data_IF_485659015125
#
_entry.id   IF_485659015125
#
_cell.length_a   1.000
_cell.length_b   1.000
_cell.length_c   1.000
_cell.angle_alpha   90.00
_cell.angle_beta   90.00
_cell.angle_gamma   90.00
#
_symmetry.space_group_name_H-M   'P 1'
#
loop_
_entity.id
_entity.type
_entity.pdbx_description
1 polymer ?
#
# COMPACT_ATOMS: atom_id res chain seq x y z
N UNK A 1 24.38 44.13 9.99
CA UNK A 1 25.55 43.80 10.24
C UNK A 1 25.95 42.27 11.15
N UNK A 2 27.27 41.84 10.24
CA UNK A 2 27.66 40.57 10.57
C UNK A 2 26.69 39.09 10.26
N UNK A 3 27.42 38.45 9.72
CA UNK A 3 28.21 38.31 9.04
C UNK A 3 27.64 36.05 9.00
N UNK A 4 27.72 35.71 8.21
CA UNK A 4 27.44 34.07 7.35
C UNK A 4 29.25 33.53 8.09
N UNK A 5 28.95 32.38 8.28
CA UNK A 5 29.78 31.52 8.55
C UNK A 5 29.52 30.02 7.68
N UNK A 6 29.84 29.90 6.47
CA UNK A 6 30.02 28.22 5.81
C UNK A 6 31.13 27.33 6.75
N UNK A 7 30.63 26.08 6.39
CA UNK A 7 31.47 24.96 6.80
C UNK A 7 31.09 24.00 6.20
N UNK A 8 31.82 24.15 5.03
CA UNK A 8 31.80 22.62 3.85
C UNK A 8 32.80 21.48 4.66
N UNK A 9 32.48 20.55 4.61
CA UNK A 9 33.22 18.81 4.64
C UNK A 9 32.58 18.03 3.45
N UNK A 10 33.79 18.15 2.55
CA UNK A 10 34.50 16.93 2.29
C UNK A 10 34.23 15.58 2.35
N UNK A 11 34.14 14.98 1.31
CA UNK A 11 34.40 13.59 0.88
C UNK A 11 35.30 13.25 1.32
N UNK A 12 34.98 11.78 2.08
CA UNK A 12 37.02 10.59 1.68
C UNK A 12 36.33 9.77 1.51
N UNK A 13 36.65 9.17 0.01
CA UNK A 13 36.93 7.83 -0.26
C UNK A 13 38.01 7.28 0.29
N UNK A 14 37.57 6.54 0.53
CA UNK A 14 38.98 5.08 0.94
C UNK A 14 38.45 3.93 -0.06
N UNK A 15 39.29 3.42 -0.79
CA UNK A 15 39.39 2.07 -1.80
C UNK A 15 40.31 1.42 -1.24
N UNK A 16 40.49 0.24 -1.05
CA UNK A 16 42.21 -0.66 -1.45
C UNK A 16 41.41 -1.62 0.24
N UNK A 17 41.43 -2.45 -0.24
CA UNK A 17 42.93 -3.87 -0.67
C UNK A 17 41.67 -5.18 -0.44
N UNK A 18 42.42 -6.03 -1.73
CA UNK A 18 41.70 -6.94 -2.49
C UNK A 18 43.11 -7.74 -1.83
N UNK A 19 42.91 -8.95 -1.48
CA UNK A 19 44.32 -10.45 -1.33
C UNK A 19 42.97 -11.56 -1.71
N UNK A 20 43.60 -12.49 -3.14
CA UNK A 20 43.12 -13.37 -2.68
C UNK A 20 44.55 -14.56 -2.08
N UNK A 21 43.90 -15.87 -1.95
CA UNK A 21 44.83 -16.77 -1.93
C UNK A 21 44.32 -18.31 -1.41
N UNK A 22 44.82 -18.73 -2.58
CA UNK A 22 44.80 -20.01 -3.15
C UNK A 22 44.81 -21.16 -2.07
N UNK A 23 44.34 -22.25 -2.81
CA UNK A 23 45.03 -23.88 -2.37
C UNK A 23 44.90 -24.55 -1.17
N UNK A 24 44.63 -25.91 -0.77
CA UNK A 24 44.89 -26.95 -1.74
C UNK A 24 43.59 -28.11 -1.06
N UNK A 25 44.00 -28.97 -1.56
CA UNK A 25 43.75 -30.14 -2.15
C UNK A 25 43.91 -31.17 -0.80
N UNK A 26 42.96 -32.72 -1.07
CA UNK A 26 43.52 -33.97 -0.17
C UNK A 26 42.41 -34.15 1.10
N UNK A 27 41.93 -35.46 0.51
CA UNK A 27 41.98 -36.67 0.15
C UNK A 27 40.94 -37.61 0.94
N UNK A 28 40.73 -38.56 -0.11
CA UNK A 28 39.79 -39.58 0.07
C UNK A 28 40.48 -40.84 1.58
N UNK A 29 38.71 -41.56 1.68
CA UNK A 29 39.44 -42.68 2.50
C UNK A 29 37.42 -43.19 2.28
N UNK A 30 37.69 -44.23 1.23
CA UNK A 30 37.23 -45.67 1.60
C UNK A 30 35.83 -45.82 2.42
N UNK A 31 35.08 -46.63 0.95
CA UNK A 31 33.92 -47.74 1.77
C UNK A 31 34.07 -48.38 2.45
N UNK A 32 33.04 -49.66 3.20
CA UNK A 32 33.67 -50.70 3.10
C UNK A 32 31.73 -51.76 1.91
N UNK A 33 32.06 -52.41 1.67
CA UNK A 33 31.24 -53.50 0.56
C UNK A 33 30.06 -54.13 1.40
N UNK A 34 29.51 -54.54 0.90
CA UNK A 34 28.49 -55.05 1.15
C UNK A 34 27.18 -55.60 -0.02
N UNK A 35 27.82 -56.29 -0.72
CA UNK A 35 27.18 -57.59 -1.79
C UNK A 35 25.39 -58.13 -1.34
N UNK A 36 24.41 -57.70 -1.94
CA UNK A 36 23.28 -58.17 -1.99
C UNK A 36 22.81 -58.04 -3.47
N UNK A 37 22.70 -59.18 -3.93
CA UNK A 37 22.07 -59.37 -5.81
C UNK A 37 20.79 -59.51 -5.25
N UNK A 38 19.96 -58.74 -6.06
CA UNK A 38 18.81 -59.08 -6.19
C UNK A 38 18.36 -58.50 -7.62
N UNK A 39 17.84 -59.13 -8.42
CA UNK A 39 17.62 -59.45 -10.27
C UNK A 39 16.09 -58.73 -10.15
N UNK A 40 16.09 -57.76 -10.28
CA UNK A 40 15.11 -57.19 -11.01
C UNK A 40 14.99 -56.35 -12.60
N UNK A 41 13.95 -57.16 -13.21
CA UNK A 41 13.65 -57.01 -14.35
C UNK A 41 13.69 -55.68 -15.05
N UNK A 42 14.57 -55.37 -16.05
CA UNK A 42 14.19 -53.67 -16.37
C UNK A 42 12.82 -53.88 -17.25
N UNK A 43 11.73 -53.45 -17.03
CA UNK A 43 10.76 -52.37 -17.50
C UNK A 43 11.13 -51.01 -18.39
N UNK A 44 11.37 -50.96 -19.36
CA UNK A 44 11.84 -49.42 -19.93
C UNK A 44 10.25 -48.76 -19.92
N UNK A 45 9.93 -47.90 -19.08
CA UNK A 45 9.01 -47.17 -19.36
C UNK A 45 9.17 -46.09 -20.00
N UNK A 46 8.51 -46.46 -21.45
CA UNK A 46 8.33 -44.80 -22.28
C UNK A 46 7.77 -43.56 -21.70
N UNK A 47 8.53 -43.04 -21.33
CA UNK A 47 8.27 -41.58 -20.53
C UNK A 47 7.74 -40.88 -22.44
N UNK A 48 6.49 -40.87 -22.37
CA UNK A 48 5.51 -39.82 -23.11
C UNK A 48 6.00 -38.71 -22.73
N UNK A 49 6.19 -37.55 -23.97
CA UNK A 49 6.89 -36.34 -23.46
C UNK A 49 5.52 -35.46 -23.15
N UNK A 50 5.20 -34.95 -22.02
CA UNK A 50 4.34 -34.07 -22.15
C UNK A 50 4.30 -33.03 -22.55
N UNK A 51 3.31 -32.44 -22.96
CA UNK A 51 3.04 -31.73 -24.15
C UNK A 51 3.35 -30.45 -23.92
N UNK A 52 4.17 -29.74 -24.33
CA UNK A 52 4.34 -27.91 -24.11
C UNK A 52 3.71 -27.13 -24.11
N UNK A 53 2.86 -26.38 -22.88
CA UNK A 53 1.79 -25.58 -23.11
C UNK A 53 2.19 -24.74 -24.12
N UNK A 54 1.15 -24.50 -25.10
CA UNK A 54 1.22 -23.83 -26.09
C UNK A 54 0.96 -22.31 -25.53
N UNK A 55 1.84 -21.19 -26.09
CA UNK A 55 1.72 -19.97 -25.21
C UNK A 55 0.04 -19.46 -25.81
N UNK A 56 -0.82 -18.82 -24.77
CA UNK A 56 -2.26 -18.50 -24.66
C UNK A 56 -1.60 -18.00 -25.95
N UNK A 57 -2.66 -17.71 -27.18
CA UNK A 57 -3.22 -16.69 -28.44
C UNK A 57 -2.91 -15.63 -27.58
N UNK A 58 -2.76 -14.08 -27.66
CA UNK A 58 -2.58 -12.90 -27.62
C UNK A 58 -4.02 -12.79 -27.74
N UNK A 59 -5.47 -13.00 -26.99
CA UNK A 59 -6.43 -12.12 -27.26
C UNK A 59 -6.16 -11.26 -26.57
N UNK A 60 -6.85 -10.10 -27.43
CA UNK A 60 -6.65 -8.68 -26.78
C UNK A 60 -7.26 -8.29 -25.51
N UNK A 61 -7.03 -8.16 -24.57
CA UNK A 61 -8.21 -8.12 -23.26
C UNK A 61 -9.13 -7.29 -23.71
N UNK A 62 -10.92 -7.37 -23.18
CA UNK A 62 -11.43 -6.57 -23.42
C UNK A 62 -11.62 -4.97 -22.89
N UNK A 63 -12.08 -4.04 -23.70
CA UNK A 63 -12.21 -2.41 -22.97
C UNK A 63 -12.79 -2.73 -21.96
N UNK A 64 -12.03 -2.34 -20.93
CA UNK A 64 -11.87 -2.43 -19.60
C UNK A 64 -13.59 -1.44 -19.24
N UNK A 65 -14.16 -1.59 -18.06
CA UNK A 65 -15.15 -0.40 -17.37
C UNK A 65 -14.40 0.78 -17.32
N UNK A 66 -14.68 1.73 -17.79
CA UNK A 66 -14.57 3.41 -17.29
C UNK A 66 -14.78 3.66 -15.89
N UNK A 67 -15.84 2.58 -15.36
CA UNK A 67 -15.88 3.43 -13.69
C UNK A 67 -17.20 3.42 -13.20
N UNK A 68 -18.19 3.89 -12.57
CA UNK A 68 -19.07 5.01 -12.64
C UNK A 68 -19.58 6.11 -13.12
N UNK A 69 -20.37 6.77 -13.60
CA UNK A 69 -20.42 7.68 -14.43
C UNK A 69 -19.88 8.96 -13.67
N UNK A 70 -18.48 9.97 -13.66
CA UNK A 70 -18.56 10.87 -13.21
C UNK A 70 -19.24 11.72 -12.99
N UNK A 71 -19.51 11.87 -11.43
CA UNK A 71 -20.13 13.36 -10.52
C UNK A 71 -19.39 14.64 -10.78
N UNK A 72 -19.37 15.40 -11.54
CA UNK A 72 -18.92 16.79 -11.22
C UNK A 72 -18.79 17.31 -9.55
N UNK A 73 -18.13 18.27 -9.75
CA UNK A 73 -17.43 18.58 -8.78
C UNK A 73 -18.55 19.85 -8.27
N UNK A 74 -19.08 19.97 -6.66
CA UNK A 74 -19.82 20.74 -6.49
C UNK A 74 -19.73 22.20 -5.70
N UNK A 75 -18.25 22.31 -5.91
CA UNK A 75 -17.51 23.43 -5.33
C UNK A 75 -16.48 24.23 -6.20
N UNK A 76 -15.92 25.24 -6.21
CA UNK A 76 -15.12 26.26 -7.03
C UNK A 76 -13.37 25.26 -6.79
N UNK A 77 -12.73 24.90 -7.61
CA UNK A 77 -11.06 24.36 -7.48
C UNK A 77 -10.32 24.91 -6.97
N UNK A 78 -10.56 26.49 -7.97
CA UNK A 78 -9.72 27.37 -7.90
C UNK A 78 -9.00 27.61 -6.45
N UNK A 79 -9.57 27.94 -5.04
CA UNK A 79 -9.13 28.08 -3.61
C UNK A 79 -8.26 27.00 -3.64
N UNK A 80 -8.38 26.06 -3.89
CA UNK A 80 -8.13 24.60 -3.13
C UNK A 80 -6.85 24.07 -4.35
N UNK A 81 -6.19 24.71 -4.76
CA UNK A 81 -5.06 25.15 -5.30
C UNK A 81 -4.23 26.17 -5.16
N UNK A 82 -2.97 25.71 -5.14
CA UNK A 82 -1.84 26.83 -4.77
C UNK A 82 -0.39 26.41 -5.84
N UNK A 83 0.13 27.39 -6.25
CA UNK A 83 1.48 27.12 -6.68
C UNK A 83 2.51 25.80 -6.11
N UNK A 84 3.01 25.10 -6.84
CA UNK A 84 3.50 23.68 -6.08
C UNK A 84 4.49 25.00 -5.41
N UNK A 85 4.99 24.23 -4.14
CA UNK A 85 5.96 24.65 -3.54
C UNK A 85 7.17 24.06 -3.88
N UNK A 86 7.41 23.30 -4.62
CA UNK A 86 8.86 22.29 -4.84
C UNK A 86 8.30 21.45 -5.57
N UNK A 87 8.65 21.67 -7.37
CA UNK A 87 8.40 21.27 -8.46
C UNK A 87 8.80 19.79 -8.39
N UNK A 88 7.92 19.10 -8.78
CA UNK A 88 8.14 17.38 -8.77
C UNK A 88 9.31 16.96 -9.63
N UNK A 89 10.18 16.22 -9.09
CA UNK A 89 11.66 15.86 -9.50
C UNK A 89 10.71 14.35 -11.03
N UNK A 90 11.57 14.21 -12.03
CA UNK A 90 11.02 12.91 -12.60
C UNK A 90 11.56 11.70 -11.49
N UNK A 91 10.47 10.71 -11.39
CA UNK A 91 11.14 9.49 -10.70
C UNK A 91 12.09 9.05 -10.94
N UNK A 92 12.92 8.19 -9.77
CA UNK A 92 14.01 7.92 -10.05
C UNK A 92 13.65 5.92 -10.16
N UNK A 93 12.28 5.54 -10.11
CA UNK A 93 11.49 4.87 -9.81
C UNK A 93 11.08 4.62 -11.38
N UNK A 94 10.72 3.54 -11.66
CA UNK A 94 10.38 2.85 -13.10
C UNK A 94 8.62 3.66 -13.13
N UNK A 95 8.02 4.13 -11.84
CA UNK A 95 6.69 4.53 -11.67
C UNK A 95 6.41 6.06 -11.76
N UNK A 96 5.78 6.53 -12.11
CA UNK A 96 5.71 7.84 -12.00
C UNK A 96 4.33 7.87 -10.63
N UNK A 97 4.50 8.74 -9.43
CA UNK A 97 3.99 8.93 -8.67
C UNK A 97 3.10 9.72 -7.95
N UNK A 98 1.83 9.86 -7.60
CA UNK A 98 1.12 11.53 -6.70
C UNK A 98 0.97 10.95 -5.28
N UNK A 99 1.63 11.74 -4.36
CA UNK A 99 1.52 11.71 -2.52
C UNK A 99 0.90 12.93 -1.95
N UNK A 100 0.05 12.44 -1.27
CA UNK A 100 -0.43 13.73 -0.41
C UNK A 100 -0.72 13.14 1.12
N UNK A 101 -0.91 13.64 2.34
CA UNK A 101 -1.61 13.35 3.91
C UNK A 101 -3.07 13.75 3.77
N UNK A 102 -3.38 12.86 4.60
CA UNK A 102 -4.75 12.79 5.25
C UNK A 102 -4.60 12.54 7.18
N UNK A 103 -5.12 13.32 7.98
CA UNK A 103 -5.20 13.68 9.17
C UNK A 103 -6.51 12.15 9.45
N UNK A 104 -6.87 11.99 10.59
CA UNK A 104 -7.60 10.94 10.90
C UNK A 104 -9.03 12.04 11.22
N UNK A 105 -9.95 10.75 10.60
CA UNK A 105 -11.22 11.50 10.78
C UNK A 105 -12.56 10.62 11.64
N UNK A 106 -13.65 10.33 11.19
CA UNK A 106 -14.11 9.80 12.40
C UNK A 106 -13.95 8.35 12.70
N UNK A 107 -14.62 7.78 14.09
CA UNK A 107 -14.47 6.42 14.36
C UNK A 107 -15.71 6.14 14.65
N UNK A 108 -16.09 4.68 13.86
CA UNK A 108 -17.76 4.90 13.71
C UNK A 108 -17.46 3.26 13.88
N UNK A 109 -18.84 2.84 14.11
CA UNK A 109 -18.88 1.20 14.15
C UNK A 109 -19.82 0.90 12.62
N UNK A 110 -19.32 1.24 11.66
CA UNK A 110 -20.28 1.43 10.03
C UNK A 110 -18.79 0.86 9.16
N UNK A 111 -19.68 0.07 7.96
CA UNK A 111 -19.03 -0.36 7.16
C UNK A 111 -19.90 0.33 5.92
N UNK A 112 -19.49 0.96 5.05
CA UNK A 112 -20.61 0.57 4.01
C UNK A 112 -20.75 -0.17 3.01
N UNK A 113 -19.23 -1.10 3.06
CA UNK A 113 -19.52 -2.38 2.02
C UNK A 113 -19.47 -3.42 2.46
N UNK A 114 -19.25 -4.11 3.57
CA UNK A 114 -19.74 -4.90 4.07
C UNK A 114 -21.05 -5.18 4.69
N UNK A 115 -21.15 -3.80 5.32
CA UNK A 115 -22.77 -3.83 5.89
C UNK A 115 -23.41 -2.62 5.59
N UNK A 116 -24.12 -2.23 4.42
CA UNK A 116 -24.10 -1.24 3.64
C UNK A 116 -25.81 -1.14 4.13
N UNK A 117 -26.16 0.30 4.81
CA UNK A 117 -26.80 1.15 5.34
C UNK A 117 -27.50 0.35 6.42
N UNK A 118 -26.82 -0.41 7.46
CA UNK A 118 -26.66 -0.91 8.64
C UNK A 118 -25.68 -0.44 9.63
N UNK A 119 -26.23 1.30 10.09
CA UNK A 119 -25.14 1.70 10.90
C UNK A 119 -24.73 0.97 12.06
N UNK A 120 -23.81 0.67 13.02
CA UNK A 120 -22.99 -0.21 14.02
C UNK A 120 -23.05 -1.22 14.38
N UNK A 121 -23.39 -1.43 12.85
CA UNK A 121 -23.28 -3.53 12.44
C UNK A 121 -21.90 -4.05 12.92
N UNK A 122 -20.66 -2.93 12.58
CA UNK A 122 -19.42 -3.34 12.00
C UNK A 122 -18.45 -3.34 13.58
N UNK A 123 -17.16 -3.68 13.77
CA UNK A 123 -16.05 -3.47 14.55
C UNK A 123 -15.76 -1.81 14.36
N UNK A 124 -14.74 -1.23 15.50
CA UNK A 124 -14.67 0.35 15.34
C UNK A 124 -13.80 0.50 14.41
N UNK A 125 -14.08 1.22 13.22
CA UNK A 125 -13.48 1.74 12.34
C UNK A 125 -12.75 2.93 12.34
N UNK A 126 -11.82 3.71 12.11
CA UNK A 126 -11.01 4.82 12.28
C UNK A 126 -11.24 4.96 10.40
N UNK A 127 -12.04 6.00 10.37
CA UNK A 127 -11.52 6.76 8.31
C UNK A 127 -11.13 7.70 7.97
N UNK A 128 -10.86 8.00 6.91
CA UNK A 128 -9.98 9.19 6.40
C UNK A 128 -10.76 9.33 4.94
N UNK A 129 -10.57 10.53 4.72
CA UNK A 129 -10.93 11.32 3.45
C UNK A 129 -12.16 11.69 3.75
N UNK A 130 -13.55 11.28 3.01
CA UNK A 130 -14.71 12.22 3.29
C UNK A 130 -15.04 12.22 4.66
N UNK A 131 -15.73 13.26 5.24
CA UNK A 131 -16.02 13.41 6.74
C UNK A 131 -17.44 13.14 6.64
N UNK A 132 -17.41 12.81 5.90
CA UNK A 132 -19.04 12.31 5.70
C UNK A 132 -19.56 10.86 5.76
N UNK A 133 -18.52 10.25 5.82
CA UNK A 133 -18.34 8.50 5.55
C UNK A 133 -19.26 8.29 6.41
N UNK A 134 -20.25 6.53 6.03
CA UNK A 134 -20.96 5.98 7.45
C UNK A 134 -21.43 5.14 6.16
N UNK A 135 -22.09 4.22 7.34
CA UNK A 135 -22.70 2.74 6.73
C UNK A 135 -23.85 2.93 5.45
N UNK A 136 -23.99 4.08 4.84
CA UNK A 136 -25.34 4.40 3.75
C UNK A 136 -24.30 5.21 3.21
N UNK A 137 -23.19 5.31 3.16
CA UNK A 137 -21.95 5.72 1.54
C UNK A 137 -22.25 5.22 0.87
N UNK A 138 -21.98 5.74 -0.20
CA UNK A 138 -22.09 4.78 -1.61
C UNK A 138 -21.03 6.38 -2.24
N UNK A 139 -21.08 5.54 -4.11
CA UNK A 139 -20.45 6.67 -4.98
C UNK A 139 -20.92 7.85 -5.25
N UNK A 140 -22.71 8.12 -5.32
CA UNK A 140 -22.79 9.33 -5.91
C UNK A 140 -23.05 10.11 -4.22
N UNK A 141 -23.21 9.69 -3.16
CA UNK A 141 -23.22 10.08 -1.77
C UNK A 141 -21.73 10.92 -1.03
N UNK A 142 -20.76 10.19 -1.73
CA UNK A 142 -19.42 10.17 -1.53
C UNK A 142 -19.17 11.50 -2.24
N UNK A 143 -19.42 11.69 -3.32
CA UNK A 143 -19.00 12.52 -4.74
C UNK A 143 -20.04 13.96 -4.17
N UNK A 144 -21.65 13.97 -3.65
CA UNK A 144 -22.61 14.90 -3.58
C UNK A 144 -22.37 15.89 -1.96
N UNK A 145 -21.45 14.90 -0.83
CA UNK A 145 -21.57 15.36 -0.03
C UNK A 145 -20.04 15.21 0.83
N UNK A 146 -19.96 15.77 2.02
CA UNK A 146 -18.45 15.72 3.41
C UNK A 146 -17.87 16.61 2.82
N UNK A 147 -16.71 16.61 3.83
CA UNK A 147 -15.55 17.38 3.61
C UNK A 147 -14.45 16.16 2.83
N UNK A 148 -13.44 16.92 3.44
CA UNK A 148 -12.19 15.92 3.75
C UNK A 148 -11.19 16.18 4.57
N UNK A 149 -10.43 15.19 5.27
CA UNK A 149 -9.11 15.01 5.61
C UNK A 149 -8.18 15.15 5.19
N UNK A 150 -7.91 14.86 3.39
CA UNK A 150 -7.30 14.57 2.86
C UNK A 150 -6.80 16.26 1.70
N UNK A 151 -5.78 17.22 2.60
CA UNK A 151 -5.90 18.25 2.22
C UNK A 151 -6.82 19.42 2.23
N UNK A 152 -6.86 20.65 1.66
CA UNK A 152 -7.66 21.42 1.66
C UNK A 152 -9.61 21.22 2.13
N UNK A 153 -9.57 21.41 3.51
CA UNK A 153 -11.28 21.02 4.35
C UNK A 153 -11.77 22.04 3.23
N UNK A 154 -11.84 23.02 2.97
CA UNK A 154 -12.71 24.15 2.31
C UNK A 154 -13.06 23.67 0.30
N UNK A 155 -11.87 22.45 0.33
CA UNK A 155 -12.00 22.19 -1.51
C UNK A 155 -12.06 20.54 -1.43
N UNK A 156 -12.96 20.03 -1.14
CA UNK A 156 -12.71 18.34 -0.99
C UNK A 156 -12.90 17.74 -2.10
N UNK A 157 -11.26 17.39 -3.13
CA UNK A 157 -11.17 17.18 -3.89
C UNK A 157 -10.50 15.55 -3.69
N UNK A 158 -10.66 14.91 -2.56
CA UNK A 158 -10.32 13.34 -2.30
C UNK A 158 -11.56 13.15 -1.17
N UNK A 159 -12.95 12.99 -1.94
CA UNK A 159 -14.19 12.64 -1.35
C UNK A 159 -13.75 10.72 -0.81
N UNK A 160 -12.72 10.26 -1.29
CA UNK A 160 -12.78 8.81 -1.31
C UNK A 160 -12.76 8.40 0.34
N UNK A 161 -13.49 7.49 0.85
CA UNK A 161 -13.24 6.82 2.21
C UNK A 161 -12.36 5.80 1.63
N UNK A 162 -11.67 5.93 3.36
CA UNK A 162 -10.82 4.96 3.50
C UNK A 162 -10.62 4.33 4.67
N UNK A 163 -10.91 3.44 5.50
CA UNK A 163 -11.21 2.80 6.61
C UNK A 163 -10.57 1.38 6.97
N UNK A 164 -10.03 1.40 8.50
CA UNK A 164 -9.61 0.73 8.52
C UNK A 164 -9.72 -0.09 10.12
N UNK A 165 -9.87 -1.02 11.15
CA UNK A 165 -9.97 -1.36 12.34
C UNK A 165 -9.09 -0.15 13.17
N UNK A 166 -10.03 0.42 14.04
CA UNK A 166 -9.40 0.93 14.77
C UNK A 166 -8.54 0.77 15.75
N UNK A 167 -7.15 1.42 15.89
CA UNK A 167 -6.26 0.64 17.13
C UNK A 167 -6.62 1.45 18.58
N UNK A 168 -7.05 0.36 19.29
CA UNK A 168 -6.81 0.43 20.87
C UNK A 168 -5.95 0.24 21.61
N UNK A 169 -5.95 1.27 23.13
CA UNK A 169 -4.34 0.75 23.75
C UNK A 169 -4.58 -0.19 24.83
N UNK A 170 -5.67 -1.30 24.49
CA UNK A 170 -5.99 -1.65 25.98
C UNK A 170 -6.27 -1.25 26.79
N UNK A 171 -6.47 -0.25 27.23
CA UNK A 171 -6.75 0.51 28.35
C UNK A 171 -7.81 1.63 28.44
N UNK A 172 -8.61 1.50 27.32
CA UNK A 172 -10.10 2.30 27.24
C UNK A 172 -10.09 3.33 26.15
N UNK A 173 -9.10 3.57 25.03
CA UNK A 173 -8.80 4.82 24.01
C UNK A 173 -8.56 3.58 22.83
N UNK A 174 -9.23 4.63 21.91
CA UNK A 174 -8.60 4.34 20.52
C UNK A 174 -7.49 5.11 20.39
N UNK A 175 -6.58 5.00 20.04
CA UNK A 175 -5.15 5.75 19.13
C UNK A 175 -5.48 5.99 17.86
N UNK A 176 -5.67 7.43 17.96
CA UNK A 176 -5.75 8.05 16.54
C UNK A 176 -4.22 7.63 15.81
N UNK A 177 -4.14 7.86 14.28
CA UNK A 177 -3.15 7.81 13.72
C UNK A 177 -2.94 9.62 13.43
N UNK A 178 -1.44 9.82 13.70
CA UNK A 178 -1.24 11.17 13.41
C UNK A 178 -1.16 11.57 12.53
N UNK A 179 -1.56 10.67 11.26
CA UNK A 179 -1.57 11.04 10.27
C UNK A 179 -1.33 9.41 9.15
N UNK A 180 -2.12 9.88 8.26
CA UNK A 180 -1.79 8.29 6.55
C UNK A 180 -1.57 8.97 5.47
N UNK A 181 -0.04 8.83 5.06
CA UNK A 181 0.26 9.24 3.85
C UNK A 181 -0.27 8.41 2.72
N UNK A 182 -0.60 8.36 1.56
CA UNK A 182 -1.13 8.44 0.62
C UNK A 182 -0.26 8.50 -0.49
N UNK A 183 -0.24 7.29 -1.17
CA UNK A 183 0.46 7.12 -2.65
C UNK A 183 -0.45 6.37 -3.49
N UNK A 184 -0.50 7.14 -5.15
CA UNK A 184 -0.78 6.24 -6.27
C UNK A 184 0.12 6.08 -6.91
N UNK A 185 0.57 4.92 -7.58
CA UNK A 185 1.76 4.29 -8.27
C UNK A 185 1.65 3.41 -9.33
N UNK A 186 1.86 4.27 -10.27
CA UNK A 186 1.97 3.01 -11.59
C UNK A 186 3.00 3.66 -12.61
N UNK A 187 3.46 2.57 -13.40
CA UNK A 187 3.85 2.69 -14.65
C UNK A 187 3.27 3.79 -15.45
N UNK A 188 4.40 4.69 -15.98
CA UNK A 188 3.36 5.44 -17.25
C UNK A 188 2.99 4.49 -18.17
N UNK A 189 1.66 5.38 -18.80
CA UNK A 189 0.19 4.82 -19.90
C UNK A 189 1.52 4.55 -21.35
N UNK A 190 2.40 5.41 -21.40
CA UNK A 190 3.47 4.79 -22.43
C UNK A 190 4.57 4.05 -22.34
N UNK A 191 4.70 3.15 -21.08
CA UNK A 191 5.86 2.23 -20.53
C UNK A 191 5.43 1.18 -21.32
N UNK A 192 6.57 0.33 -21.79
CA UNK A 192 6.57 -1.07 -22.52
C UNK A 192 5.76 -2.00 -21.48
N UNK A 193 5.64 -1.92 -20.38
CA UNK A 193 5.47 -2.85 -19.61
C UNK A 193 3.42 -2.45 -19.11
N UNK A 194 3.51 -1.77 -19.43
CA UNK A 194 2.00 -1.43 -19.80
C UNK A 194 0.93 -1.88 -21.32
N UNK A 195 1.59 -1.99 -22.47
CA UNK A 195 1.53 -2.37 -23.17
C UNK A 195 1.19 -4.21 -23.27
N UNK A 196 0.07 -4.07 -24.19
CA UNK A 196 -0.17 -5.61 -23.98
C UNK A 196 0.81 -6.36 -25.30
N UNK A 197 1.15 -5.58 -26.46
CA UNK A 197 1.79 -6.02 -26.90
C UNK A 197 3.47 -6.57 -27.47
N UNK A 198 3.84 -5.86 -25.68
CA UNK A 198 5.22 -5.54 -25.48
C UNK A 198 5.44 -6.82 -24.65
N UNK A 199 7.03 -7.49 -25.27
CA UNK A 199 7.62 -8.73 -24.30
C UNK A 199 7.80 -8.38 -23.15
N UNK A 200 7.80 -7.34 -22.46
CA UNK A 200 7.98 -6.89 -21.16
C UNK A 200 6.36 -6.61 -20.46
N UNK A 201 5.44 -6.84 -21.10
CA UNK A 201 4.06 -6.79 -20.63
C UNK A 201 3.68 -7.06 -19.34
N UNK A 202 3.33 -6.10 -18.38
CA UNK A 202 2.90 -6.88 -16.56
C UNK A 202 1.28 -6.70 -16.62
N UNK A 203 0.60 -5.65 -17.11
CA UNK A 203 -0.41 -5.53 -17.35
C UNK A 203 -0.95 -4.40 -17.93
N UNK A 204 -2.52 -4.23 -18.65
CA UNK A 204 -2.84 -3.23 -19.39
C UNK A 204 -2.96 -1.95 -18.45
N UNK A 205 -2.58 -1.17 -18.41
CA UNK A 205 -2.20 0.35 -17.56
C UNK A 205 -3.33 0.65 -18.12
N UNK A 206 -4.24 0.70 -16.78
CA UNK A 206 -5.52 2.09 -16.61
C UNK A 206 -5.57 3.36 -15.93
N UNK A 207 -6.21 4.09 -15.37
CA UNK A 207 -6.38 5.00 -14.83
C UNK A 207 -7.66 4.61 -13.34
N UNK A 208 -7.69 5.27 -12.31
CA UNK A 208 -7.99 4.85 -11.29
C UNK A 208 -9.57 4.96 -11.85
N UNK A 209 -10.64 3.63 -11.88
CA UNK A 209 -11.63 3.63 -12.33
C UNK A 209 -12.23 4.57 -11.26
N UNK A 210 -13.54 5.32 -11.65
CA UNK A 210 -15.10 6.07 -10.96
C UNK A 210 -15.15 5.18 -9.94
N UNK A 211 -15.37 5.07 -8.49
CA UNK A 211 -16.12 4.21 -8.15
C UNK A 211 -15.66 2.59 -7.11
N UNK A 212 -14.30 2.22 -7.64
CA UNK A 212 -14.23 1.49 -6.95
C UNK A 212 -13.83 1.21 -6.24
N UNK A 213 -14.30 -0.15 -5.98
CA UNK A 213 -14.56 -0.07 -3.98
C UNK A 213 -13.91 -1.53 -3.69
N UNK A 214 -12.86 -1.90 -2.56
CA UNK A 214 -12.19 -3.70 -2.43
C UNK A 214 -11.77 -3.17 -0.85
N UNK A 215 -12.08 -4.77 -0.16
CA UNK A 215 -11.54 -4.78 0.90
C UNK A 215 -10.02 -5.31 0.88
N UNK A 216 -8.99 -5.55 1.35
CA UNK A 216 -7.59 -6.09 1.23
C UNK A 216 -7.40 -6.08 2.83
N UNK A 217 -5.89 -6.86 2.78
CA UNK A 217 -5.39 -7.60 4.54
C UNK A 217 -6.35 -8.74 5.14
N UNK A 218 -6.08 -8.63 5.92
CA UNK A 218 -7.00 -9.90 6.66
C UNK A 218 -8.19 -9.86 6.18
N UNK A 219 -8.65 -11.46 5.96
CA UNK A 219 -10.28 -11.93 5.45
C UNK A 219 -10.66 -12.48 6.52
N UNK A 220 -11.49 -11.55 7.08
CA UNK A 220 -12.13 -11.95 8.36
C UNK A 220 -13.31 -13.58 8.37
N UNK A 221 -13.48 -13.99 7.08
CA UNK A 221 -14.03 -15.26 6.43
C UNK A 221 -13.53 -16.35 6.39
N UNK A 222 -12.04 -16.07 5.83
CA UNK A 222 -11.41 -17.36 5.70
C UNK A 222 -9.87 -16.98 6.62
N UNK A 223 -9.27 -16.52 7.13
CA UNK A 223 -8.37 -16.12 8.00
C UNK A 223 -7.20 -15.77 6.85
N UNK A 224 -7.29 -15.60 5.81
CA UNK A 224 -6.18 -15.23 4.86
C UNK A 224 -6.12 -14.03 5.06
N UNK A 225 -4.28 -13.59 4.41
CA UNK A 225 -3.90 -12.06 4.74
C UNK A 225 -3.80 -11.41 3.45
N UNK A 226 -4.18 -11.83 2.46
CA UNK A 226 -3.49 -11.43 1.10
C UNK A 226 -2.04 -11.10 0.72
N UNK A 227 -1.35 -12.25 0.06
CA UNK A 227 0.06 -12.14 0.51
C UNK A 227 0.27 -12.33 -1.21
N UNK A 228 1.64 -12.10 -1.56
CA UNK A 228 2.02 -12.47 -2.90
C UNK A 228 3.20 -13.89 -2.80
N UNK A 229 3.93 -13.21 -1.43
CA UNK A 229 4.77 -14.41 -1.27
C UNK A 229 5.22 -14.37 0.52
N UNK A 230 4.69 -15.54 1.24
CA UNK A 230 5.18 -15.86 2.68
C UNK A 230 6.36 -15.48 3.24
N UNK A 231 6.98 -15.70 2.05
CA UNK A 231 8.79 -15.92 2.78
C UNK A 231 9.39 -14.23 2.55
N UNK A 232 8.67 -13.50 1.67
CA UNK A 232 9.08 -12.02 1.55
C UNK A 232 8.18 -11.04 2.04
N UNK A 233 8.82 -10.56 3.23
CA UNK A 233 7.70 -9.49 4.04
C UNK A 233 7.35 -7.66 3.18
N UNK A 234 8.08 -8.14 1.78
CA UNK A 234 8.19 -6.81 0.89
C UNK A 234 6.52 -6.97 0.06
N UNK A 235 6.50 -8.55 0.31
CA UNK A 235 5.27 -8.70 -0.79
C UNK A 235 4.09 -8.95 0.45
N UNK A 236 4.31 -8.59 1.71
CA UNK A 236 2.79 -9.12 2.67
C UNK A 236 1.94 -7.58 1.91
N UNK A 237 0.70 -7.33 1.94
CA UNK A 237 -0.35 -6.74 1.98
C UNK A 237 -0.35 -5.63 3.20
N UNK A 238 0.17 -6.24 4.25
CA UNK A 238 0.17 -5.23 5.74
C UNK A 238 1.63 -5.55 6.08
N UNK A 239 2.19 -5.11 6.74
CA UNK A 239 3.55 -4.92 7.37
C UNK A 239 3.12 -3.97 8.43
N UNK A 240 4.08 -4.13 9.44
CA UNK A 240 4.41 -3.14 10.77
C UNK A 240 5.83 -2.92 11.07
N UNK A 241 6.35 -1.68 11.05
CA UNK A 241 7.71 -1.01 11.17
C UNK A 241 7.46 -0.76 12.43
N UNK A 242 8.84 -0.58 13.38
CA UNK A 242 9.14 -0.11 14.31
C UNK A 242 10.03 1.25 13.42
N UNK A 243 10.30 2.86 13.51
CA UNK A 243 10.82 3.76 12.99
C UNK A 243 11.30 4.60 13.66
N UNK A 244 12.53 5.15 13.99
CA UNK A 244 12.80 6.76 14.62
C UNK A 244 11.56 7.83 14.64
N UNK A 245 11.17 8.18 15.72
CA UNK A 245 11.10 9.55 15.77
C UNK A 245 11.18 10.50 14.71
N UNK A 246 10.38 11.58 14.13
CA UNK A 246 10.35 12.14 12.97
C UNK A 246 11.18 13.57 13.04
N UNK A 247 11.71 13.65 14.52
CA UNK A 247 12.90 14.11 14.95
C UNK A 247 14.40 13.73 15.18
N UNK A 248 14.06 12.65 15.32
CA UNK A 248 15.18 11.71 15.31
C UNK A 248 15.58 11.92 17.13
N UNK A 249 14.48 12.48 17.73
CA UNK A 249 14.65 12.36 19.62
C UNK A 249 14.70 10.78 19.95
N UNK A 250 14.45 9.72 19.34
CA UNK A 250 13.99 8.36 19.85
C UNK A 250 14.51 7.78 18.58
N UNK A 251 15.50 6.55 18.49
CA UNK A 251 15.87 5.76 17.70
C UNK A 251 14.73 4.87 17.60
N UNK A 252 14.85 3.57 16.94
CA UNK A 252 14.49 2.84 16.84
C UNK A 252 14.11 1.15 17.52
N UNK A 253 15.46 1.72 18.34
CA UNK A 253 15.85 0.33 19.63
C UNK A 253 16.44 -0.81 18.62
N UNK A 254 15.93 -2.01 19.32
CA UNK A 254 16.08 -3.18 18.78
C UNK A 254 15.32 -3.70 17.56
N UNK A 255 14.40 -2.69 17.40
CA UNK A 255 13.33 -3.34 16.18
C UNK A 255 13.39 -2.98 14.81
N UNK A 256 13.95 -3.54 14.50
CA UNK A 256 14.58 -2.29 13.05
C UNK A 256 14.25 -3.85 11.41
N UNK A 257 13.62 -4.70 12.32
CA UNK A 257 12.34 -5.45 10.86
C UNK A 257 11.56 -5.08 10.56
N UNK A 258 10.81 -5.80 9.67
CA UNK A 258 9.01 -5.32 8.87
C UNK A 258 8.62 -6.95 9.91
N UNK A 259 7.60 -6.68 10.30
CA UNK A 259 6.91 -7.33 11.52
C UNK A 259 5.58 -7.76 10.45
N UNK A 260 4.75 -9.00 11.38
CA UNK A 260 3.33 -9.51 11.08
C UNK A 260 2.41 -8.79 12.21
N UNK A 261 2.60 -8.98 12.85
CA UNK A 261 1.91 -7.90 14.05
C UNK A 261 2.40 -6.80 14.77
N UNK A 262 1.83 -6.05 15.91
CA UNK A 262 1.84 -5.53 16.51
C UNK A 262 2.70 -6.01 18.07
N UNK A 263 2.04 -7.14 18.03
CA UNK A 263 2.97 -8.07 19.36
C UNK A 263 4.54 -8.23 18.64
N UNK A 264 4.34 -8.65 17.93
CA UNK A 264 5.81 -8.79 17.21
C UNK A 264 7.12 -7.71 17.29
N UNK A 265 6.34 -6.23 17.00
CA UNK A 265 7.08 -4.98 17.37
C UNK A 265 7.35 -4.78 19.00
N UNK A 266 6.38 -4.93 19.40
CA UNK A 266 6.81 -4.82 21.11
C UNK A 266 7.59 -5.57 21.70
N UNK A 267 7.58 -7.19 21.11
CA UNK A 267 8.81 -8.07 21.52
C UNK A 267 10.09 -7.80 20.82
N UNK A 268 10.15 -7.23 19.50
CA UNK A 268 11.13 -7.05 19.28
C UNK A 268 12.14 -5.41 20.05
N UNK A 269 10.88 -5.11 21.38
CA UNK A 269 11.93 -3.53 21.55
C UNK A 269 11.51 -2.19 21.19
N UNK A 270 10.48 -2.00 19.99
CA UNK A 270 10.04 -0.38 19.82
C UNK A 270 9.76 0.38 21.03
N UNK A 271 10.74 1.43 21.04
CA UNK A 271 10.50 2.04 22.46
C UNK A 271 10.03 3.04 22.28
N UNK A 272 9.13 3.69 23.40
CA UNK A 272 8.16 4.93 23.92
C UNK A 272 8.97 6.41 23.13
N UNK A 273 8.28 6.91 22.28
CA UNK A 273 8.24 7.85 21.58
C UNK A 273 8.99 8.16 20.03
N UNK A 274 9.13 6.43 19.41
CA UNK A 274 9.47 5.96 18.23
C UNK A 274 8.30 6.22 17.62
N UNK A 275 7.90 5.60 16.07
CA UNK A 275 7.15 5.34 15.38
C UNK A 275 6.39 4.20 15.16
N UNK A 276 5.38 3.72 15.87
CA UNK A 276 5.02 2.34 14.74
C UNK A 276 4.43 2.89 13.55
N UNK A 277 5.11 2.11 12.71
CA UNK A 277 4.04 2.19 11.30
C UNK A 277 3.47 1.37 10.58
N UNK A 278 2.30 1.30 10.11
CA UNK A 278 1.65 0.87 9.32
C UNK A 278 1.50 0.80 7.92
N UNK A 279 2.40 -0.48 7.02
CA UNK A 279 2.30 -0.14 5.70
C UNK A 279 1.77 -1.02 5.24
N UNK A 280 0.49 -0.50 3.82
CA UNK A 280 -0.11 -0.96 3.26
C UNK A 280 -0.09 -0.89 2.01
N UNK A 281 -0.63 -2.32 1.07
CA UNK A 281 -0.38 -2.13 0.19
C UNK A 281 -1.23 -2.97 -0.49
N UNK A 282 -1.95 -2.21 -1.28
CA UNK A 282 -3.35 -2.69 -2.03
C UNK A 282 -3.35 -3.26 -3.16
N UNK A 283 -4.05 -4.55 -3.69
CA UNK A 283 -4.12 -4.65 -4.74
C UNK A 283 -3.93 -3.79 -6.09
N UNK A 284 -3.65 -4.04 -7.24
CA UNK A 284 -3.84 -3.09 -8.26
C UNK A 284 -3.80 -3.81 -9.50
N UNK A 285 -3.87 -5.44 -9.56
CA UNK A 285 -4.67 -5.73 -10.68
C UNK A 285 -6.27 -5.79 -10.75
N UNK A 286 -7.08 -5.43 -11.75
CA UNK A 286 -8.02 -5.60 -11.65
C UNK A 286 -8.75 -5.96 -12.80
N UNK A 287 -9.65 -6.70 -12.61
CA UNK A 287 -10.30 -7.79 -13.46
C UNK A 287 -10.91 -7.15 -15.02
N UNK A 288 -11.32 -5.33 -14.73
CA UNK A 288 -11.78 -4.47 -15.70
C UNK A 288 -13.28 -4.52 -16.16
N UNK A 289 -13.97 -5.32 -15.13
CA UNK A 289 -15.80 -5.37 -15.26
C UNK A 289 -15.95 -4.89 -14.02
N UNK A 290 -15.64 -5.28 -12.72
CA UNK A 290 -16.07 -5.20 -11.91
C UNK A 290 -15.69 -3.89 -10.92
N UNK A 291 -16.45 -3.17 -10.20
CA UNK A 291 -16.24 -2.19 -9.39
C UNK A 291 -16.10 -2.50 -7.98
N UNK A 292 -16.73 -3.71 -7.72
CA UNK A 292 -17.15 -4.63 -6.36
C UNK A 292 -17.81 -5.92 -7.27
N UNK A 293 -17.43 -6.97 -5.98
CA UNK A 293 -17.50 -8.06 -6.03
C UNK A 293 -18.53 -8.64 -4.66
N UNK A 294 -18.59 -9.66 -4.75
CA UNK A 294 -19.50 -9.78 -3.77
C UNK A 294 -18.86 -10.25 -2.33
N UNK A 295 -17.17 -10.33 -2.42
CA UNK A 295 -16.95 -11.02 -1.31
C UNK A 295 -16.19 -9.44 -1.13
N UNK A 296 -16.04 -8.45 -1.69
CA UNK A 296 -15.37 -7.16 -1.81
C UNK A 296 -13.87 -6.97 -1.82
N UNK A 297 -13.39 -8.04 -2.84
CA UNK A 297 -12.40 -8.40 -2.96
C UNK A 297 -11.89 -9.27 -4.15
N UNK A 298 -12.48 -10.48 -4.87
CA UNK A 298 -12.45 -11.00 -6.00
C UNK A 298 -12.31 -10.11 -7.46
N UNK A 299 -12.77 -9.14 -7.62
CA UNK A 299 -12.42 -7.71 -8.52
C UNK A 299 -11.23 -7.43 -8.74
N UNK A 300 -10.25 -7.59 -7.82
CA UNK A 300 -8.81 -7.14 -7.67
C UNK A 300 -7.81 -8.16 -6.89
N UNK A 301 -6.66 -8.09 -7.64
CA UNK A 301 -5.83 -9.28 -7.59
C UNK A 301 -4.46 -8.31 -6.99
N UNK A 302 -3.33 -8.90 -6.23
CA UNK A 302 -1.96 -8.40 -5.97
C UNK A 302 -1.17 -9.23 -7.54
N UNK A 303 -0.47 -8.39 -8.36
CA UNK A 303 0.60 -9.20 -9.16
C UNK A 303 1.73 -10.25 -8.80
N UNK A 304 1.16 -11.44 -9.01
CA UNK A 304 2.01 -12.43 -8.40
C UNK A 304 2.58 -13.22 -9.76
N UNK A 305 3.03 -12.48 -10.79
CA UNK A 305 3.94 -13.20 -12.07
C UNK A 305 5.37 -12.64 -12.01
N UNK A 306 5.82 -13.16 -12.77
CA UNK A 306 7.42 -12.86 -12.34
C UNK A 306 8.05 -11.78 -12.21
N UNK A 307 8.95 -11.95 -11.51
CA UNK A 307 9.38 -10.46 -11.36
C UNK A 307 10.87 -10.15 -12.37
N UNK A 308 10.53 -8.61 -12.77
CA UNK A 308 11.31 -8.46 -14.32
C UNK A 308 12.01 -8.02 -13.55
N UNK A 309 13.29 -7.79 -13.68
CA UNK A 309 14.86 -7.22 -13.22
C UNK A 309 14.54 -5.73 -12.94
N UNK A 310 14.66 -4.89 -11.95
CA UNK A 310 14.63 -3.40 -12.22
C UNK A 310 13.19 -2.69 -12.21
N UNK A 311 11.77 -3.74 -12.50
CA UNK A 311 10.59 -3.64 -11.96
C UNK A 311 10.39 -3.35 -10.48
N UNK A 312 9.05 -2.24 -10.60
CA UNK A 312 8.56 -2.17 -9.04
C UNK A 312 7.38 -3.35 -8.72
N UNK A 313 6.49 -3.42 -10.00
CA UNK A 313 5.36 -4.88 -9.92
C UNK A 313 5.80 -5.60 -10.21
N UNK A 314 5.37 -7.00 -10.31
CA UNK A 314 5.07 -8.04 -10.76
C UNK A 314 4.34 -7.87 -12.18
N UNK A 315 4.04 -9.03 -12.79
CA UNK A 315 2.83 -9.08 -13.88
C UNK A 315 1.60 -9.80 -12.99
N UNK A 316 0.29 -8.94 -13.55
CA UNK A 316 -0.75 -9.02 -13.37
C UNK A 316 -1.21 -10.55 -13.72
N UNK A 317 -2.10 -11.08 -13.24
CA UNK A 317 -3.07 -12.48 -13.58
C UNK A 317 -4.06 -12.31 -14.27
N UNK A 318 -3.79 -13.01 -15.41
CA UNK A 318 -4.25 -13.51 -17.08
C UNK A 318 -6.10 -12.90 -16.37
N UNK A 319 -6.56 -13.02 -15.36
CA UNK A 319 -8.21 -13.21 -15.05
C UNK A 319 -8.00 -11.52 -14.24
N UNK A 320 -7.27 -10.89 -14.12
CA UNK A 320 -6.85 -9.45 -13.96
C UNK A 320 -6.23 -8.78 -14.79
N UNK A 321 -6.41 -8.45 -15.58
CA UNK A 321 -5.36 -8.03 -16.79
C UNK A 321 -5.19 -6.54 -16.60
N UNK A 322 -5.53 -5.98 -16.11
CA UNK A 322 -5.42 -4.44 -16.08
C UNK A 322 -4.93 -3.85 -14.93
N UNK A 323 -3.89 -2.90 -14.38
CA UNK A 323 -3.33 -2.31 -13.96
C UNK A 323 -3.60 -1.00 -13.10
N UNK A 324 -4.21 -0.77 -12.03
CA UNK A 324 -4.87 0.39 -11.97
C UNK A 324 -3.45 0.80 -10.87
N UNK A 325 -3.11 2.08 -10.85
CA UNK A 325 -2.40 2.87 -9.89
C UNK A 325 -2.64 2.40 -8.64
N UNK A 326 -1.62 1.76 -8.30
CA UNK A 326 -0.85 1.01 -7.06
C UNK A 326 -1.17 2.04 -5.41
N UNK A 327 -2.49 1.62 -4.98
CA UNK A 327 -2.25 2.56 -3.12
C UNK A 327 -1.55 1.97 -2.20
N UNK A 328 -0.46 2.73 -2.21
CA UNK A 328 0.15 2.46 -0.85
C UNK A 328 -0.26 3.37 0.02
N UNK A 329 -0.37 2.87 1.33
CA UNK A 329 -0.99 3.53 2.47
C UNK A 329 0.04 3.66 3.59
N UNK A 330 1.02 4.65 4.17
CA UNK A 330 1.89 4.22 5.37
C UNK A 330 0.89 5.20 6.87
N UNK A 331 0.50 4.44 8.12
CA UNK A 331 -0.46 4.94 8.84
C UNK A 331 0.75 5.47 10.14
N UNK A 332 0.87 6.41 10.68
CA UNK A 332 2.03 6.43 11.62
C UNK A 332 1.09 6.91 13.24
N UNK A 333 1.71 6.24 13.86
CA UNK A 333 1.29 6.56 15.24
C UNK A 333 2.60 6.39 16.46
N UNK A 334 2.35 7.37 17.29
CA UNK A 334 3.83 7.39 18.15
C UNK A 334 3.57 6.36 19.37
N UNK A 335 4.29 5.73 19.57
CA UNK A 335 4.37 4.59 20.57
C UNK A 335 4.24 5.26 21.78
N UNK A 336 3.29 4.36 22.62
CA UNK A 336 3.60 4.66 24.20
C UNK A 336 3.28 3.51 25.07
N UNK A 337 3.63 3.49 26.26
CA UNK A 337 4.31 2.68 27.17
C UNK A 337 3.04 1.55 27.45
N UNK A 338 1.61 1.69 26.69
CA UNK A 338 1.02 0.74 26.22
C UNK A 338 0.86 -0.30 25.25
N UNK A 339 2.34 -0.23 24.41
CA UNK A 339 2.14 -0.78 23.03
C UNK A 339 2.25 -2.45 23.05
N UNK A 340 2.64 -3.13 23.80
CA UNK A 340 2.19 -4.27 24.23
C UNK A 340 1.03 -4.68 24.85
N UNK A 341 0.17 -3.79 24.99
CA UNK A 341 -1.61 -3.99 24.77
C UNK A 341 -2.46 -3.29 23.32
N UNK A 342 -1.64 -2.34 22.46
CA UNK A 342 -2.17 -2.51 21.73
C UNK A 342 -2.65 -3.65 20.42
N UNK A 343 -3.96 -2.95 19.91
CA UNK A 343 -4.19 -4.35 19.05
C UNK A 343 -5.30 -3.24 18.25
N UNK A 344 -5.61 -4.17 17.22
CA UNK A 344 -6.72 -3.35 15.86
C UNK A 344 -8.27 -4.26 16.80
N UNK A 345 -9.34 -3.26 16.34
CA UNK A 345 -10.86 -3.30 17.14
C UNK A 345 -11.08 -5.24 16.40
N UNK A 346 -10.49 -5.41 15.55
CA UNK A 346 -10.90 -7.16 14.52
C UNK A 346 -10.54 -7.49 15.27
N UNK A 347 -9.12 -7.73 15.83
CA UNK A 347 -8.43 -8.44 16.75
C UNK A 347 -9.60 -9.41 17.87
N UNK A 348 -10.52 -8.42 18.20
CA UNK A 348 -11.59 -8.86 19.42
C UNK A 348 -12.56 -9.87 18.74
N UNK A 349 -12.77 -9.69 17.33
CA UNK A 349 -13.54 -10.39 16.72
C UNK A 349 -13.42 -11.68 16.75
N UNK A 350 -12.11 -12.34 16.51
CA UNK A 350 -10.89 -13.26 16.04
C UNK A 350 -10.91 -14.05 17.22
N UNK A 351 -11.06 -15.26 17.64
CA UNK A 351 -10.49 -16.20 19.40
C UNK A 351 -9.06 -16.17 18.77
N UNK A 352 -8.34 -15.82 20.00
CA UNK A 352 -7.09 -16.01 20.34
C UNK A 352 -5.99 -15.25 18.29
N UNK A 353 -6.30 -14.67 18.55
CA UNK A 353 -6.08 -13.26 17.32
C UNK A 353 -4.70 -12.74 18.29
N UNK A 354 -3.52 -12.73 17.41
CA UNK A 354 -2.73 -12.14 18.19
C UNK A 354 -2.88 -10.22 17.74
N UNK A 355 -2.23 -8.99 18.55
CA UNK A 355 -2.47 -7.88 18.42
C UNK A 355 -1.70 -7.21 16.91
N UNK A 356 -3.32 -6.92 16.60
CA UNK A 356 -3.14 -6.41 15.00
C UNK A 356 -2.93 -7.67 13.77
N UNK A 357 -3.41 -9.07 14.09
CA UNK A 357 -3.22 -9.66 12.92
C UNK A 357 -4.06 -10.11 11.95
N UNK A 358 -5.29 -8.96 12.42
CA UNK A 358 -6.20 -9.00 11.63
C UNK A 358 -6.71 -7.75 11.08
N UNK A 359 -5.52 -7.17 10.92
CA UNK A 359 -5.78 -5.69 10.26
C UNK A 359 -5.98 -5.75 8.81
N UNK A 360 -7.13 -5.19 8.17
CA UNK A 360 -7.35 -5.25 6.95
C UNK A 360 -7.76 -3.77 6.39
N UNK A 361 -7.99 -3.39 5.56
CA UNK A 361 -8.64 -1.68 4.95
C UNK A 361 -8.89 -1.94 3.56
N UNK A 362 -10.20 -1.02 3.59
CA UNK A 362 -11.22 -0.56 2.98
C UNK A 362 -10.93 0.95 1.98
N UNK A 363 -11.28 0.81 0.78
CA UNK A 363 -11.49 1.44 -0.10
C UNK A 363 -12.68 2.21 -0.70
N UNK A 364 -13.09 2.74 -0.52
CA UNK A 364 -14.33 3.37 -2.17
C UNK A 364 -13.86 4.82 -2.63
N UNK A 365 -13.36 4.94 -3.92
CA UNK A 365 -12.61 5.40 -4.75
C UNK A 365 -13.75 6.67 -5.17
N UNK A 366 -13.61 7.92 -4.26
CA UNK A 366 -14.56 9.29 -5.13
C UNK A 366 -13.51 10.47 -5.20
N UNK A 367 -12.73 10.82 -6.13
CA UNK A 367 -11.88 11.90 -6.31
C UNK A 367 -12.80 12.59 -6.82
N UNK A 368 -12.51 14.12 -6.40
CA UNK A 368 -12.74 15.12 -7.93
C UNK A 368 -11.86 14.40 -9.59
N UNK A 369 -13.19 14.20 -10.32
CA UNK A 369 -12.54 13.76 -11.63
C UNK A 369 -11.34 14.32 -12.55
N UNK A 370 -11.61 15.80 -12.37
CA UNK A 370 -10.50 16.75 -12.83
C UNK A 370 -9.25 16.75 -12.15
N UNK A 371 -9.23 16.22 -10.76
CA UNK A 371 -7.98 16.69 -9.74
C UNK A 371 -7.27 15.27 -9.99
N UNK A 372 -8.49 14.28 -10.07
CA UNK A 372 -7.79 12.42 -10.56
C UNK A 372 -6.69 12.58 -12.12
N UNK A 373 -7.77 13.32 -12.96
CA UNK A 373 -7.11 13.57 -14.42
C UNK A 373 -5.85 14.09 -13.72
N UNK A 374 -5.63 15.34 -13.20
CA UNK A 374 -4.67 16.35 -13.52
C UNK A 374 -3.22 15.27 -12.45
N UNK A 375 -3.51 14.84 -12.14
CA UNK A 375 -2.13 13.92 -11.25
C UNK A 375 -2.05 12.59 -11.78
N UNK A 376 -3.06 12.42 -12.20
CA UNK A 376 -2.49 10.67 -13.37
C UNK A 376 -1.90 11.41 -15.01
N UNK A 377 -2.04 12.36 -15.26
CA UNK A 377 -1.79 13.45 -16.53
C UNK A 377 -0.23 13.70 -15.72
N UNK A 378 -0.15 14.62 -15.21
CA UNK A 378 0.75 15.33 -14.51
C UNK A 378 2.08 14.86 -13.67
N UNK A 379 1.65 13.42 -12.83
CA UNK A 379 2.45 12.81 -12.19
C UNK A 379 2.72 11.32 -12.60
N UNK A 380 1.51 10.73 -12.68
CA UNK A 380 2.01 9.13 -12.89
C UNK A 380 2.11 8.66 -14.47
N UNK A 381 1.33 9.48 -15.56
CA UNK A 381 1.94 9.28 -16.73
C UNK A 381 2.96 10.27 -17.27
N UNK A 382 3.26 11.51 -16.95
CA UNK A 382 4.40 12.50 -16.96
C UNK A 382 6.00 11.73 -16.33
N UNK A 383 5.98 10.49 -15.87
CA UNK A 383 6.54 10.51 -14.86
C UNK A 383 7.43 10.64 -13.96
N UNK A 384 6.62 11.93 -13.29
CA UNK A 384 6.60 12.20 -12.19
C UNK A 384 6.93 11.70 -10.48
N UNK A 385 7.46 12.17 -10.05
CA UNK A 385 7.46 11.92 -8.45
C UNK A 385 6.69 13.20 -7.78
N UNK A 386 5.77 13.35 -7.81
CA UNK A 386 4.45 14.52 -7.04
C UNK A 386 4.77 14.12 -5.88
N UNK A 387 4.88 14.89 -4.73
CA UNK A 387 4.76 15.05 -3.26
C UNK A 387 3.60 16.16 -3.01
N UNK A 388 3.41 16.27 -1.49
CA UNK A 388 2.55 16.86 -0.96
C UNK A 388 1.22 17.59 -1.62
N UNK A 389 0.63 16.59 -2.80
CA UNK A 389 -0.35 16.91 -3.49
C UNK A 389 -0.03 17.49 -4.97
N UNK A 390 0.91 17.61 -4.96
CA UNK A 390 1.64 18.31 -6.39
C UNK A 390 0.46 17.60 -7.77
N UNK A 391 0.60 18.50 -8.55
CA UNK A 391 -0.47 17.80 -9.72
C UNK A 391 0.71 17.55 -11.01
N UNK A 392 2.09 18.04 -10.98
CA UNK A 392 2.47 17.82 -11.61
C UNK A 392 2.90 18.72 -12.95
N UNK A 393 2.00 20.21 -13.07
CA UNK A 393 1.28 20.90 -14.04
C UNK A 393 2.27 22.38 -13.42
N UNK A 394 2.74 22.60 -11.88
CA UNK A 394 2.54 23.31 -11.16
C UNK A 394 1.87 24.11 -10.46
N UNK A 395 1.02 23.16 -10.06
CA UNK A 395 0.07 23.61 -8.72
C UNK A 395 0.17 22.35 -8.00
N UNK A 396 -0.19 22.28 -6.79
CA UNK A 396 -0.31 21.63 -5.69
C UNK A 396 -1.80 21.89 -4.80
N UNK A 397 -2.23 20.68 -4.37
CA UNK A 397 -3.12 20.60 -3.35
C UNK A 397 -3.33 21.44 -2.57
N UNK A 398 -4.01 22.72 -2.34
CA UNK A 398 -3.52 23.55 -0.67
C UNK A 398 -3.79 22.29 0.31
N UNK A 399 -2.70 22.29 1.70
CA UNK A 399 -2.77 21.82 2.90
C UNK A 399 -2.56 20.04 2.69
N UNK A 400 -2.39 19.54 1.02
CA UNK A 400 -1.56 18.05 0.92
C UNK A 400 -0.73 18.07 1.80
N UNK A 401 0.20 18.29 2.00
CA UNK A 401 1.47 18.26 2.60
C UNK A 401 0.92 18.42 4.01
N UNK A 402 2.35 17.92 4.78
CA UNK A 402 2.75 18.16 6.13
C UNK A 402 3.70 18.89 6.19
N UNK A 403 4.09 20.00 6.41
CA UNK A 403 5.12 20.75 6.44
C UNK A 403 5.74 20.36 7.26
N UNK A 404 7.50 20.03 6.73
CA UNK A 404 8.39 18.95 7.47
C UNK A 404 8.77 19.52 8.87
N UNK A 405 8.41 18.85 9.78
CA UNK A 405 8.92 19.20 11.03
C UNK A 405 7.46 19.08 12.21
N UNK A 406 6.46 19.48 11.35
CA UNK A 406 5.08 19.94 11.63
C UNK A 406 3.82 18.86 11.66
N UNK A 407 4.12 17.34 12.79
CA UNK A 407 3.33 16.76 12.79
C UNK A 407 1.75 16.90 13.71
N UNK A 408 0.99 16.42 13.86
CA UNK A 408 -0.25 16.26 14.50
C UNK A 408 0.21 15.55 15.53
N UNK A 409 0.31 16.32 17.34
CA UNK A 409 0.13 15.40 18.23
C UNK A 409 -0.68 14.01 17.91
N UNK A 410 0.00 12.71 18.52
CA UNK A 410 -1.24 11.69 19.17
C UNK A 410 -2.22 11.92 19.85
N UNK A 411 -3.57 11.58 19.78
CA UNK A 411 -4.74 11.72 20.02
C UNK A 411 -5.34 10.36 20.78
N UNK A 412 -5.61 10.61 21.79
CA UNK A 412 -6.28 9.31 22.28
C UNK A 412 -7.61 9.98 23.11
N UNK A 413 -9.03 8.82 22.38
CA UNK A 413 -10.19 9.45 22.56
C UNK A 413 -10.91 8.02 22.99
N UNK A 414 -11.34 8.35 24.22
CA UNK A 414 -12.42 6.93 25.00
C UNK A 414 -12.83 6.13 23.90
N UNK A 415 -13.29 4.96 23.71
CA UNK A 415 -13.87 3.68 22.94
C UNK A 415 -15.57 4.07 23.07
N UNK A 416 -15.86 4.12 22.07
CA UNK A 416 -17.68 4.95 22.20
C UNK A 416 -18.30 3.97 21.96
#
# INVERSE_FOLDING_TARGET
>A
MLKQMFVQRALQVSALALMALTTACGTSLASPTGSATDTTTNTTAVVTPTPTPTPAANVPAPTPLVGEAAVADNFDAAPGLEPEQGPAGVSVDVVGAFRMFCTAGQILKDDPLVYPGQPGASHLHQFFGNTGANASSNYQSLRASGGTTCGAAANPFNRSAYWFPAMLDGVGHVVKPRYLNLYYKRNPLSDPMCSPTSAQHLGQCVDLPNGIRFVFGYNMKDGSHGITDVNNSEHWAIRYECQAAEDGSVSNGTATGKYWTISDVAAAGCPVGARLMILVDAPNCWDGVNLDSADHRSHMAWATGPYYQGQFFNACPADHPYMIPDMEVQIAFTVDANLAKWHVSSDEMVAGAANGSTFHMDYWEAWSPTIKAAWHKGCINAHMSCANGGLGDGTEIKDAGVPWGYWPAQQYVPVP
#
